data_IF_273374616831
#
_entry.id   IF_273374616831
#
_cell.length_a   1.000
_cell.length_b   1.000
_cell.length_c   1.000
_cell.angle_alpha   90.00
_cell.angle_beta   90.00
_cell.angle_gamma   90.00
#
_symmetry.space_group_name_H-M   'P 1'
#
loop_
_entity.id
_entity.type
_entity.pdbx_description
1 polymer ?
#
# COMPACT_ATOMS: atom_id res chain seq x y z
N UNK A 1 5.39 18.14 8.70
CA UNK A 1 4.52 16.96 8.87
C UNK A 1 5.49 15.67 9.37
N UNK A 2 4.96 14.97 10.47
CA UNK A 2 5.94 14.24 11.40
C UNK A 2 6.08 12.88 10.72
N UNK A 3 6.94 12.63 9.89
CA UNK A 3 6.75 10.90 9.04
C UNK A 3 7.22 10.07 10.41
N UNK A 4 6.73 9.04 10.49
CA UNK A 4 6.51 7.95 11.49
C UNK A 4 6.35 6.38 11.28
N UNK A 5 7.31 5.46 11.67
CA UNK A 5 7.09 3.64 11.14
C UNK A 5 6.18 3.74 11.69
N UNK A 6 5.43 2.85 11.13
CA UNK A 6 4.04 2.66 11.33
C UNK A 6 3.66 0.79 11.18
N UNK A 7 4.90 0.15 10.72
CA UNK A 7 5.06 -1.22 10.62
C UNK A 7 5.45 -1.56 9.02
N UNK A 8 5.61 -2.92 8.86
CA UNK A 8 6.04 -3.10 7.55
C UNK A 8 4.92 -4.57 7.19
N UNK A 9 4.92 -4.94 5.64
CA UNK A 9 4.41 -6.32 5.15
C UNK A 9 5.44 -6.93 4.10
N UNK A 10 5.29 -8.19 4.68
CA UNK A 10 5.88 -9.28 3.68
C UNK A 10 4.80 -9.65 2.64
N UNK A 11 5.89 -9.63 1.07
CA UNK A 11 5.20 -9.94 0.25
C UNK A 11 6.19 -11.35 -0.41
N UNK A 12 5.07 -12.27 -1.09
CA UNK A 12 5.26 -13.44 -1.66
C UNK A 12 4.97 -13.82 -2.99
N UNK A 13 3.99 -12.50 -3.26
CA UNK A 13 3.46 -12.45 -4.24
C UNK A 13 3.74 -11.59 -5.45
N UNK A 14 4.56 -11.02 -5.41
CA UNK A 14 5.43 -9.72 -5.95
C UNK A 14 4.47 -8.44 -5.97
N UNK A 15 3.08 -8.30 -5.40
CA UNK A 15 2.35 -7.52 -5.70
C UNK A 15 1.46 -7.10 -4.21
N UNK A 16 1.09 -5.86 -3.91
CA UNK A 16 0.63 -5.13 -3.15
C UNK A 16 -0.62 -4.22 -2.91
N UNK A 17 -1.64 -4.59 -2.66
CA UNK A 17 -3.02 -4.04 -2.87
C UNK A 17 -3.25 -3.01 -1.37
N UNK A 18 -4.04 -2.02 -1.57
CA UNK A 18 -4.78 -1.07 -0.86
C UNK A 18 -5.82 -1.32 -0.57
N UNK A 19 -6.95 -1.64 0.22
CA UNK A 19 -8.03 -1.69 0.30
C UNK A 19 -9.14 -1.14 1.23
N UNK A 20 -10.28 -0.66 0.73
CA UNK A 20 -10.78 -0.44 2.57
C UNK A 20 -11.20 -1.83 3.35
N UNK A 21 -10.93 -1.80 4.67
CA UNK A 21 -11.03 -2.96 5.78
C UNK A 21 -12.84 -3.52 5.23
N UNK A 22 -13.55 -2.33 5.47
CA UNK A 22 -14.99 -2.99 5.13
C UNK A 22 -15.23 -3.69 3.87
N UNK A 23 -14.67 -3.19 3.03
CA UNK A 23 -14.93 -3.93 1.80
C UNK A 23 -14.31 -5.25 1.45
N UNK A 24 -13.35 -5.79 2.63
CA UNK A 24 -12.60 -7.16 2.58
C UNK A 24 -14.11 -8.34 3.02
N UNK A 25 -14.54 -7.07 4.29
CA UNK A 25 -16.01 -8.09 4.78
C UNK A 25 -16.79 -8.18 3.27
N UNK A 26 -17.25 -6.96 2.69
CA UNK A 26 -18.47 -7.16 1.76
C UNK A 26 -17.98 -8.18 0.28
N UNK A 27 -16.46 -7.88 -0.01
CA UNK A 27 -15.82 -8.62 -1.08
C UNK A 27 -15.34 -9.43 -0.83
N UNK A 28 -15.51 -10.33 0.28
CA UNK A 28 -14.43 -11.63 0.92
C UNK A 28 -14.26 -12.67 0.05
N UNK A 29 -14.82 -12.61 -1.05
CA UNK A 29 -14.03 -13.38 -2.26
C UNK A 29 -13.33 -12.67 -3.65
N UNK A 30 -12.51 -11.73 -3.27
CA UNK A 30 -12.03 -10.91 -4.48
C UNK A 30 -10.90 -12.59 -5.20
N UNK A 31 -10.96 -12.53 -6.52
CA UNK A 31 -10.33 -13.42 -6.74
C UNK A 31 -8.79 -12.74 -6.97
N UNK A 32 -7.71 -14.46 -6.67
CA UNK A 32 -6.49 -13.95 -6.50
C UNK A 32 -5.97 -13.20 -8.18
N UNK A 33 -6.58 -14.20 -9.26
CA UNK A 33 -6.22 -13.95 -10.16
C UNK A 33 -6.31 -12.75 -10.86
N UNK A 34 -7.97 -11.94 -10.54
CA UNK A 34 -8.46 -10.61 -10.89
C UNK A 34 -7.81 -9.42 -10.43
N UNK A 35 -6.78 -10.19 -9.55
CA UNK A 35 -6.08 -8.87 -8.50
C UNK A 35 -4.95 -8.95 -9.03
N UNK A 36 -4.03 -10.07 -9.57
CA UNK A 36 -2.79 -9.94 -10.46
C UNK A 36 -3.36 -9.76 -11.84
N UNK A 37 -4.17 -10.01 -12.40
CA UNK A 37 -4.29 -9.33 -13.82
C UNK A 37 -4.67 -7.76 -14.10
N UNK A 38 -4.82 -7.06 -12.96
CA UNK A 38 -4.52 -5.81 -12.93
C UNK A 38 -3.45 -4.97 -12.68
N UNK A 39 -2.47 -5.93 -12.29
CA UNK A 39 -0.86 -5.39 -12.41
C UNK A 39 -0.42 -5.88 -13.66
N UNK A 40 -0.67 -6.87 -14.47
CA UNK A 40 0.05 -7.50 -15.71
C UNK A 40 -0.50 -6.50 -16.64
N UNK A 41 -0.27 -4.82 -16.39
CA UNK A 41 0.40 -4.30 -17.80
C UNK A 41 1.21 -3.23 -17.55
N UNK A 42 1.42 -2.29 -18.42
CA UNK A 42 2.95 -1.10 -19.15
C UNK A 42 3.15 -0.34 -17.54
N UNK A 43 2.10 0.06 -16.55
CA UNK A 43 2.16 0.97 -15.21
C UNK A 43 2.13 -0.31 -13.98
N UNK A 44 2.32 -1.66 -14.42
CA UNK A 44 2.40 -2.39 -13.74
C UNK A 44 1.64 -1.90 -11.91
N UNK A 45 0.98 -1.30 -12.47
CA UNK A 45 -0.56 -1.00 -11.47
C UNK A 45 -1.79 -0.67 -11.83
N UNK A 46 -3.40 -0.93 -10.74
CA UNK A 46 -4.18 -0.33 -11.29
C UNK A 46 -5.12 -0.26 -10.54
N UNK A 47 -7.03 0.15 -10.60
CA UNK A 47 -7.70 -0.19 -9.79
C UNK A 47 -8.47 -1.56 -10.06
N UNK A 48 -9.07 -1.62 -9.42
CA UNK A 48 -9.99 -3.22 -8.78
C UNK A 48 -11.25 -2.36 -8.71
N UNK A 49 -12.15 -3.06 -9.46
CA UNK A 49 -13.50 -2.31 -9.45
C UNK A 49 -13.74 -0.87 -9.63
N UNK A 50 -13.06 0.29 -10.17
CA UNK A 50 -12.47 1.30 -10.18
C UNK A 50 -12.56 2.35 -8.65
N UNK A 51 -12.89 1.29 -7.68
CA UNK A 51 -12.73 2.75 -6.37
C UNK A 51 -12.15 1.50 -5.31
N UNK A 52 -12.71 0.54 -5.38
CA UNK A 52 -12.66 -0.52 -4.39
C UNK A 52 -11.29 -1.09 -4.01
N UNK A 53 -10.43 -1.20 -4.56
CA UNK A 53 -8.88 -1.47 -4.25
C UNK A 53 -8.19 -0.65 -5.33
N UNK A 54 -6.84 -0.33 -5.07
CA UNK A 54 -5.72 -0.30 -5.78
C UNK A 54 -4.39 -1.31 -5.75
N UNK A 55 -3.93 -2.05 -6.93
CA UNK A 55 -2.99 -2.97 -6.50
C UNK A 55 -1.79 -2.65 -7.72
N UNK A 56 -0.71 -3.35 -6.93
CA UNK A 56 0.67 -2.78 -7.53
C UNK A 56 2.17 -3.63 -7.37
N UNK A 57 2.66 -3.99 -8.57
CA UNK A 57 3.60 -5.01 -8.44
C UNK A 57 4.96 -4.16 -7.58
N UNK A 58 5.56 -5.03 -6.62
CA UNK A 58 6.70 -4.25 -5.65
C UNK A 58 7.74 -4.20 -6.49
N UNK A 59 8.89 -3.60 -5.82
CA UNK A 59 10.38 -3.56 -6.38
C UNK A 59 11.41 -4.41 -6.43
N UNK A 60 11.15 -5.56 -5.70
CA UNK A 60 12.35 -6.33 -6.25
C UNK A 60 12.37 -7.15 -7.21
N UNK A 61 13.42 -8.11 -8.01
CA UNK A 61 13.18 -8.89 -9.17
C UNK A 61 12.50 -9.98 -9.27
N UNK A 62 11.72 -10.61 -8.23
CA UNK A 62 10.52 -11.43 -8.00
C UNK A 62 9.60 -10.81 -7.10
N UNK A 63 9.79 -9.33 -7.00
CA UNK A 63 8.32 -9.03 -6.02
C UNK A 63 8.43 -9.33 -4.58
N UNK A 64 9.26 -10.58 -3.99
CA UNK A 64 9.07 -11.28 -2.87
C UNK A 64 10.14 -9.96 -1.96
N UNK A 65 10.01 -9.62 -0.74
CA UNK A 65 10.11 -9.08 -0.10
C UNK A 65 9.26 -8.36 1.23
N UNK A 66 10.16 -7.47 2.34
CA UNK A 66 9.62 -6.70 3.51
C UNK A 66 9.82 -5.47 3.19
N UNK A 67 8.64 -4.66 3.28
CA UNK A 67 8.22 -3.95 3.17
C UNK A 67 8.12 -2.74 4.44
N UNK A 68 9.09 -1.61 3.99
CA UNK A 68 8.48 -0.38 5.73
C UNK A 68 7.45 0.48 5.00
N UNK A 69 6.23 0.32 6.03
CA UNK A 69 5.37 1.40 5.99
C UNK A 69 5.55 2.77 6.94
N UNK A 70 5.59 3.88 6.20
CA UNK A 70 5.36 5.36 7.57
C UNK A 70 3.88 6.19 6.81
N UNK A 71 4.13 6.67 8.02
CA UNK A 71 2.62 7.31 7.64
C UNK A 71 3.29 8.90 7.64
N UNK A 72 3.02 9.89 7.42
CA UNK A 72 2.55 11.68 7.52
C UNK A 72 1.67 11.83 8.29
N UNK A 73 2.14 12.30 9.38
CA UNK A 73 1.13 13.25 10.25
C UNK A 73 1.02 14.57 9.69
N UNK A 74 -0.66 14.94 9.81
CA UNK A 74 -0.64 16.67 9.84
C UNK A 74 -1.26 16.78 10.72
N UNK A 75 -1.63 18.17 11.71
CA UNK A 75 -1.97 18.69 12.37
C UNK A 75 -3.20 19.41 11.65
N UNK A 76 -4.67 19.12 11.36
CA UNK A 76 -5.68 19.65 10.63
C UNK A 76 -5.78 21.33 11.07
N UNK A 77 -5.72 21.66 12.25
CA UNK A 77 -5.77 22.99 13.06
C UNK A 77 -4.83 22.96 14.32
N UNK A 78 -3.52 24.37 13.77
CA UNK A 78 -2.79 24.23 15.10
C UNK A 78 -3.31 24.38 16.22
N UNK A 79 -4.66 24.54 16.73
CA UNK A 79 -4.93 24.85 17.76
C UNK A 79 -5.22 23.43 19.01
N UNK A 80 -5.32 22.62 18.25
CA UNK A 80 -6.20 20.86 18.57
C UNK A 80 -4.59 20.45 18.36
N UNK A 81 -3.37 20.17 18.99
CA UNK A 81 -2.32 19.07 18.75
C UNK A 81 -2.53 18.13 18.92
N UNK A 82 -4.31 17.21 19.63
CA UNK A 82 -4.56 16.08 19.72
C UNK A 82 -4.99 15.46 18.56
N UNK A 83 -5.61 16.15 17.82
CA UNK A 83 -6.13 15.84 16.60
C UNK A 83 -5.20 15.91 14.91
N UNK A 84 -3.76 14.93 15.40
CA UNK A 84 -3.10 13.91 14.50
C UNK A 84 -3.72 13.45 13.31
N UNK A 85 -3.53 13.32 12.31
CA UNK A 85 -4.16 12.92 11.29
C UNK A 85 -3.20 12.27 10.29
N UNK A 86 -3.14 11.18 9.83
CA UNK A 86 -2.45 10.71 8.57
C UNK A 86 -3.07 11.11 7.34
N UNK A 87 -1.75 12.16 6.76
CA UNK A 87 -2.17 12.56 5.11
C UNK A 87 -1.40 12.63 4.06
N UNK A 88 -0.82 11.00 4.51
CA UNK A 88 0.37 10.32 3.95
C UNK A 88 0.25 9.40 4.21
N UNK A 89 0.94 8.16 3.37
CA UNK A 89 1.47 7.13 3.49
C UNK A 89 2.26 7.04 3.02
N UNK A 90 3.88 6.12 2.76
CA UNK A 90 4.47 5.87 2.26
C UNK A 90 5.03 4.28 2.37
N UNK A 91 5.13 3.57 1.41
CA UNK A 91 5.44 2.50 0.88
C UNK A 91 7.05 2.15 1.05
N UNK A 92 8.00 2.01 1.09
CA UNK A 92 9.39 1.81 0.64
C UNK A 92 9.62 0.61 -0.21
N UNK A 93 9.70 0.44 -1.60
CA UNK A 93 9.71 -0.92 -2.34
C UNK A 93 11.14 -0.95 -2.66
N UNK A 94 12.21 -0.24 -2.18
CA UNK A 94 13.54 -0.47 -2.93
C UNK A 94 14.11 -1.46 -1.86
N UNK A 95 14.78 -2.08 -2.96
CA UNK A 95 15.80 -2.94 -2.02
C UNK A 95 17.08 -1.49 -1.74
N UNK A 96 17.72 -1.40 -0.45
CA UNK A 96 18.78 -0.74 0.00
C UNK A 96 19.37 -2.24 -0.40
N UNK A 97 19.94 -2.78 -1.19
CA UNK A 97 20.98 -3.45 -1.58
C UNK A 97 21.86 -2.72 -2.00
N UNK A 98 22.26 -1.57 -1.42
CA UNK A 98 23.43 -1.32 -2.11
C UNK A 98 24.89 -2.42 -1.72
N UNK A 99 25.10 -3.12 -2.92
CA UNK A 99 26.61 -3.60 -3.47
C UNK A 99 26.21 -4.35 -4.37
#
# INVERSE_FOLDING_TARGET
>A
MERKYIGQVAVDSGQLMIIDPMAIEKHWKLDYEEVCSITRNGERAGMLNDTLACAFQTGSRFGDGLYEVYAHYSVPDKKFVADKRISKVEIILIDELDE
#
